data_IF_082357282805
#
_entry.id   IF_082357282805
#
_cell.length_a   1.000
_cell.length_b   1.000
_cell.length_c   1.000
_cell.angle_alpha   90.00
_cell.angle_beta   90.00
_cell.angle_gamma   90.00
#
_symmetry.space_group_name_H-M   'P 1'
#
loop_
_entity.id
_entity.type
_entity.pdbx_description
1 polymer ?
#
# COMPACT_ATOMS: atom_id res chain seq x y z
N UNK A 1 -5.69 12.30 15.96
CA UNK A 1 -4.01 12.83 15.85
C UNK A 1 -3.71 12.99 14.21
N UNK A 2 -3.72 14.29 14.09
CA UNK A 2 -2.92 14.60 12.83
C UNK A 2 -1.58 14.36 12.69
N UNK A 3 -0.98 13.40 11.25
CA UNK A 3 0.17 13.22 11.41
C UNK A 3 0.60 14.39 11.28
N UNK A 4 2.33 14.16 12.64
CA UNK A 4 3.24 15.44 12.39
C UNK A 4 4.06 14.34 12.05
N UNK A 5 5.14 14.97 10.69
CA UNK A 5 6.52 14.35 10.47
C UNK A 5 7.11 15.03 11.88
N UNK A 6 8.24 13.88 12.05
CA UNK A 6 9.67 14.48 12.55
C UNK A 6 10.45 15.48 12.35
N UNK A 7 10.26 16.67 11.25
CA UNK A 7 10.51 17.82 10.55
C UNK A 7 9.33 18.65 10.47
N UNK A 8 8.24 18.91 12.06
CA UNK A 8 7.38 19.50 12.43
C UNK A 8 8.32 20.71 13.39
N UNK A 9 9.44 20.84 13.40
CA UNK A 9 10.09 21.47 14.25
C UNK A 9 10.70 22.82 13.37
N UNK A 10 10.01 23.15 11.95
CA UNK A 10 9.98 24.30 11.88
C UNK A 10 8.94 24.98 11.82
N UNK A 11 8.36 25.61 12.34
CA UNK A 11 7.22 26.82 12.66
C UNK A 11 7.12 27.90 12.16
N UNK A 12 7.76 27.88 10.84
CA UNK A 12 7.86 29.18 9.13
C UNK A 12 6.82 28.05 8.28
N UNK A 13 6.84 26.95 8.43
CA UNK A 13 6.45 26.64 7.27
C UNK A 13 4.49 26.07 7.50
N UNK A 14 3.60 26.48 7.44
CA UNK A 14 1.78 26.08 7.51
C UNK A 14 1.62 25.46 6.83
N UNK A 15 1.04 24.39 7.67
CA UNK A 15 0.30 23.29 6.51
C UNK A 15 -1.00 23.38 5.81
N UNK A 16 -1.22 23.41 4.82
CA UNK A 16 -1.56 23.91 3.71
C UNK A 16 -2.98 23.20 4.34
N UNK A 17 -4.56 23.74 4.76
CA UNK A 17 -5.24 23.29 4.71
C UNK A 17 -5.95 22.21 3.86
N UNK A 18 -6.65 21.07 4.14
CA UNK A 18 -7.66 20.88 3.17
C UNK A 18 -9.10 21.50 3.20
N UNK A 19 -9.18 22.38 1.78
CA UNK A 19 -10.36 22.74 1.35
C UNK A 19 -11.46 21.96 0.85
N UNK A 20 -12.78 22.44 1.25
CA UNK A 20 -14.08 21.69 0.81
C UNK A 20 -13.97 20.78 -0.49
N UNK A 21 -13.97 22.04 -1.90
CA UNK A 21 -13.77 21.71 -3.07
C UNK A 21 -12.13 20.77 -2.99
N UNK A 22 -11.09 20.49 -2.63
CA UNK A 22 -9.95 19.52 -2.79
C UNK A 22 -10.90 18.39 -2.15
N UNK A 23 -11.42 18.30 -0.72
CA UNK A 23 -11.76 17.00 -0.33
C UNK A 23 -13.20 16.61 -1.29
N UNK A 24 -13.79 17.22 -1.78
CA UNK A 24 -14.80 16.86 -2.81
C UNK A 24 -14.80 16.44 -4.06
N UNK A 25 -13.20 16.98 -4.50
CA UNK A 25 -12.28 16.00 -5.66
C UNK A 25 -12.55 14.61 -5.01
N UNK A 26 -11.27 14.51 -3.82
CA UNK A 26 -11.03 13.47 -3.31
C UNK A 26 -12.39 11.97 -3.39
N UNK A 27 -13.32 12.80 -2.61
CA UNK A 27 -14.40 11.87 -2.80
C UNK A 27 -15.27 11.40 -3.58
N UNK A 28 -15.14 12.50 -4.53
CA UNK A 28 -16.02 12.05 -6.21
C UNK A 28 -14.87 11.10 -6.81
N UNK A 29 -13.89 11.28 -6.45
CA UNK A 29 -12.78 9.95 -7.17
C UNK A 29 -12.96 8.38 -6.65
N UNK A 30 -12.71 8.42 -5.24
CA UNK A 30 -12.79 7.38 -4.72
C UNK A 30 -13.98 7.04 -5.39
N UNK A 31 -15.26 7.65 -4.86
CA UNK A 31 -16.66 7.15 -5.52
C UNK A 31 -16.93 6.39 -6.75
N UNK A 32 -15.90 6.92 -7.61
CA UNK A 32 -15.80 6.87 -9.06
C UNK A 32 -14.96 5.81 -9.24
N UNK A 33 -13.97 5.60 -8.65
CA UNK A 33 -13.00 4.82 -9.24
C UNK A 33 -12.93 3.91 -8.30
N UNK A 34 -12.75 4.18 -6.72
CA UNK A 34 -12.35 3.14 -5.48
C UNK A 34 -11.17 2.62 -5.55
N UNK A 35 -10.53 3.95 -6.36
CA UNK A 35 -8.62 3.50 -5.95
C UNK A 35 -8.24 4.56 -6.05
N UNK A 36 -7.54 5.36 -5.33
CA UNK A 36 -6.99 6.51 -5.03
C UNK A 36 -5.09 6.06 -4.91
N UNK A 37 -4.17 6.39 -5.27
CA UNK A 37 -2.49 6.37 -4.54
C UNK A 37 -2.67 7.88 -3.87
N UNK A 38 -2.22 7.73 -2.42
CA UNK A 38 -1.69 8.55 -1.36
C UNK A 38 -1.64 9.93 -2.38
N UNK A 39 -0.22 9.45 -2.63
CA UNK A 39 0.79 10.48 -3.47
C UNK A 39 0.81 10.70 -5.06
N UNK A 40 1.34 11.47 -5.93
CA UNK A 40 0.76 11.65 -7.18
C UNK A 40 1.67 10.95 -7.86
N UNK A 41 1.57 9.72 -9.06
CA UNK A 41 2.27 9.40 -10.25
C UNK A 41 1.84 9.57 -11.11
N UNK A 42 0.77 10.43 -11.63
CA UNK A 42 -0.13 10.57 -13.13
C UNK A 42 -1.01 9.41 -13.55
N UNK A 43 -0.40 8.36 -13.10
CA UNK A 43 -1.05 6.91 -14.13
C UNK A 43 -2.46 6.52 -13.80
N UNK A 44 -2.90 6.83 -12.22
CA UNK A 44 -3.85 6.99 -11.02
C UNK A 44 -4.30 8.12 -10.24
N UNK A 45 -5.22 8.77 -10.65
CA UNK A 45 -6.02 9.72 -9.07
C UNK A 45 -4.95 9.32 -7.93
N UNK A 46 -4.30 10.91 -7.32
CA UNK A 46 -4.00 10.70 -6.57
C UNK A 46 -4.36 11.50 -5.36
N UNK A 47 -4.73 11.23 -3.94
CA UNK A 47 -5.33 12.42 -3.27
C UNK A 47 -4.10 13.62 -2.97
N UNK A 48 -2.80 14.20 -2.93
CA UNK A 48 -1.97 14.68 -3.13
C UNK A 48 -2.48 15.45 -4.46
N UNK A 49 -2.81 15.04 -6.15
CA UNK A 49 -2.94 15.77 -7.09
C UNK A 49 -4.38 16.26 -6.83
N UNK A 50 -5.57 15.53 -6.39
CA UNK A 50 -6.89 15.73 -6.44
C UNK A 50 -7.01 16.99 -4.97
N UNK A 51 -5.93 17.25 -4.24
CA UNK A 51 -6.19 18.05 -3.13
C UNK A 51 -5.98 19.31 -4.09
N UNK A 52 -4.58 19.42 -4.34
CA UNK A 52 -3.65 20.81 -5.39
C UNK A 52 -4.76 20.90 -6.30
N UNK A 53 -5.41 20.02 -6.94
CA UNK A 53 -6.26 20.60 -8.46
C UNK A 53 -5.18 20.33 -9.66
N UNK A 54 -3.82 20.35 -9.23
CA UNK A 54 -2.90 20.13 -10.24
C UNK A 54 -1.96 18.72 -10.11
N UNK A 55 -1.28 18.51 -11.11
CA UNK A 55 -0.20 17.08 -10.47
C UNK A 55 0.70 17.76 -9.56
N UNK A 56 1.17 16.96 -8.75
CA UNK A 56 2.31 17.30 -8.01
C UNK A 56 3.47 16.38 -8.21
N UNK A 57 4.46 17.44 -8.76
CA UNK A 57 5.64 16.78 -9.25
C UNK A 57 6.66 16.66 -8.54
N UNK A 58 6.91 17.09 -7.25
CA UNK A 58 7.78 16.88 -6.35
C UNK A 58 8.33 15.81 -6.02
N UNK A 59 9.23 15.67 -6.18
CA UNK A 59 10.05 13.57 -6.13
C UNK A 59 10.59 13.84 -4.63
N UNK A 60 10.18 12.75 -3.63
CA UNK A 60 10.49 12.12 -2.60
C UNK A 60 9.22 12.82 -1.83
N UNK A 61 9.94 12.93 -0.20
CA UNK A 61 9.50 13.46 1.25
C UNK A 61 9.22 14.56 1.20
N UNK A 62 7.71 15.45 0.82
CA UNK A 62 7.74 16.91 0.45
C UNK A 62 6.38 16.93 1.47
N UNK A 63 6.22 18.45 2.28
CA UNK A 63 5.75 18.90 2.93
C UNK A 63 4.49 19.12 2.50
N UNK A 64 4.46 19.35 0.68
CA UNK A 64 3.28 19.30 -0.36
C UNK A 64 1.82 18.57 -0.10
N UNK A 65 2.79 16.68 0.64
CA UNK A 65 2.05 15.35 0.79
C UNK A 65 1.45 15.70 2.42
N UNK A 66 1.56 16.25 3.37
CA UNK A 66 0.78 16.50 4.23
C UNK A 66 -0.30 16.11 4.61
N UNK A 67 -1.10 17.03 3.37
CA UNK A 67 -2.45 17.15 3.80
C UNK A 67 -2.94 15.92 2.96
N UNK A 68 -2.12 15.19 2.30
CA UNK A 68 -2.75 14.01 1.53
C UNK A 68 -2.66 12.76 2.94
N UNK A 69 -1.57 12.44 3.27
CA UNK A 69 -1.09 11.66 4.63
C UNK A 69 -1.98 11.99 5.65
N UNK A 70 -2.88 13.17 6.34
CA UNK A 70 -3.78 13.53 7.35
C UNK A 70 -4.88 13.01 6.59
N UNK A 71 -5.61 13.17 5.58
CA UNK A 71 -6.78 12.39 4.75
C UNK A 71 -6.56 11.49 4.69
N UNK A 72 -5.34 10.18 3.95
CA UNK A 72 -5.51 8.85 3.92
C UNK A 72 -5.86 8.54 5.85
N UNK A 73 -5.28 9.04 6.49
CA UNK A 73 -5.45 8.56 8.16
C UNK A 73 -7.26 8.41 8.08
N UNK A 74 -7.41 9.64 7.89
CA UNK A 74 -9.21 10.00 8.03
C UNK A 74 -9.27 8.81 7.28
N UNK A 75 -9.12 8.66 5.93
CA UNK A 75 -10.24 7.70 4.99
C UNK A 75 -10.08 6.16 5.75
N UNK A 76 -9.06 5.78 5.77
CA UNK A 76 -8.40 4.84 6.25
C UNK A 76 -9.51 3.80 7.60
N UNK A 77 -9.90 4.91 8.75
CA UNK A 77 -10.49 4.81 9.68
C UNK A 77 -11.87 4.66 9.40
N UNK A 78 -12.16 4.90 7.88
CA UNK A 78 -13.86 4.45 7.57
C UNK A 78 -13.92 2.88 7.34
N UNK A 79 -14.52 2.14 7.57
CA UNK A 79 -14.85 0.69 7.35
C UNK A 79 -14.34 0.32 5.92
N UNK A 80 -15.31 0.61 4.80
CA UNK A 80 -15.32 0.79 3.61
C UNK A 80 -14.18 0.51 2.93
N UNK A 81 -12.69 1.47 3.17
CA UNK A 81 -11.37 2.04 3.02
C UNK A 81 -10.50 0.96 3.74
N UNK A 82 -9.72 0.59 2.53
CA UNK A 82 -8.39 0.04 2.76
C UNK A 82 -7.40 0.48 2.83
N UNK A 83 -5.74 0.91 3.38
CA UNK A 83 -4.50 0.68 2.64
C UNK A 83 -4.07 -0.56 2.26
N UNK A 84 -3.26 -0.39 0.89
CA UNK A 84 -2.13 -1.11 0.40
C UNK A 84 -0.98 -1.05 -0.52
N UNK A 85 -0.67 -1.55 -0.54
CA UNK A 85 0.91 -1.14 -1.51
C UNK A 85 0.70 -1.70 -3.02
N UNK A 86 -0.60 -1.93 -3.57
CA UNK A 86 -1.39 -2.30 -4.82
C UNK A 86 -0.37 -2.15 -6.34
N UNK A 87 -0.34 -0.36 -6.02
CA UNK A 87 0.15 0.32 -7.70
C UNK A 87 1.91 0.28 -7.25
N UNK A 88 2.55 -0.06 -8.20
CA UNK A 88 4.00 -0.20 -7.80
C UNK A 88 4.89 -0.23 -6.48
N UNK A 89 3.85 -0.73 -5.84
CA UNK A 89 4.93 -0.92 -4.18
C UNK A 89 3.89 1.13 -3.84
N UNK A 90 2.93 1.52 -4.02
CA UNK A 90 2.59 2.84 -3.39
C UNK A 90 1.52 2.58 -2.53
N UNK A 91 1.39 3.53 -1.51
CA UNK A 91 0.28 3.34 -0.55
C UNK A 91 -0.69 3.89 -1.63
N UNK A 92 -2.19 3.04 -1.25
CA UNK A 92 -3.09 2.87 -2.45
C UNK A 92 -4.28 2.71 -1.41
N UNK A 93 -5.16 3.55 -1.50
CA UNK A 93 -6.41 3.51 -1.10
C UNK A 93 -6.96 2.76 -1.39
N UNK A 94 -8.01 1.67 -1.16
CA UNK A 94 -8.87 0.50 -1.66
C UNK A 94 -10.42 0.17 -1.06
N UNK A 95 -11.36 1.42 -1.78
CA UNK A 95 -12.57 0.75 -1.56
C UNK A 95 -13.27 -0.71 -1.85
N UNK A 96 -14.25 -0.94 -0.35
CA UNK A 96 -14.30 -2.43 -0.17
C UNK A 96 -14.94 -3.30 -1.51
N UNK A 97 -15.42 -2.52 -2.48
CA UNK A 97 -16.10 -2.93 -4.15
C UNK A 97 -15.12 -3.79 -4.37
N UNK A 98 -13.86 -3.46 -4.19
CA UNK A 98 -12.95 -3.99 -5.13
C UNK A 98 -12.28 -5.42 -4.18
N UNK A 99 -12.50 -5.33 -2.75
CA UNK A 99 -12.18 -5.89 -1.99
C UNK A 99 -12.01 -7.38 -2.51
N UNK A 100 -12.50 -7.64 -2.96
CA UNK A 100 -13.16 -10.03 -3.12
C UNK A 100 -11.71 -9.96 -3.92
N UNK A 101 -11.75 -8.89 -4.96
CA UNK A 101 -11.21 -9.34 -6.50
C UNK A 101 -9.32 -9.34 -6.34
N UNK A 102 -9.07 -8.11 -5.05
CA UNK A 102 -7.52 -7.72 -4.72
C UNK A 102 -7.19 -9.09 -3.79
N UNK A 103 -8.32 -9.77 -3.14
CA UNK A 103 -8.00 -10.79 -2.15
C UNK A 103 -7.97 -11.87 -2.70
N UNK A 104 -8.23 -12.64 -3.97
CA UNK A 104 -8.02 -13.43 -4.93
C UNK A 104 -6.77 -13.24 -5.67
N UNK A 105 -6.13 -12.04 -5.98
CA UNK A 105 -5.01 -11.53 -6.45
C UNK A 105 -3.98 -11.79 -5.76
N UNK A 106 -4.47 -11.42 -4.04
CA UNK A 106 -3.19 -11.48 -3.26
C UNK A 106 -2.88 -13.30 -2.74
N UNK A 107 -3.98 -14.08 -2.69
CA UNK A 107 -3.87 -15.32 -2.27
C UNK A 107 -2.82 -16.12 -3.54
N UNK A 108 -3.32 -15.61 -4.28
CA UNK A 108 -2.68 -16.05 -5.67
C UNK A 108 -1.04 -16.07 -5.83
N UNK A 109 -0.71 -14.44 -5.32
CA UNK A 109 0.52 -14.02 -5.05
C UNK A 109 1.35 -14.42 -3.60
N UNK A 110 0.82 -14.94 -2.94
CA UNK A 110 0.95 -15.86 -1.85
C UNK A 110 1.32 -17.41 -1.74
N UNK A 111 0.70 -18.13 -2.26
CA UNK A 111 1.06 -19.19 -2.87
C UNK A 111 2.47 -19.05 -4.19
N UNK A 112 2.73 -18.15 -5.02
CA UNK A 112 3.81 -17.96 -5.79
C UNK A 112 5.27 -17.77 -4.82
N UNK A 113 5.14 -16.88 -3.62
CA UNK A 113 5.58 -16.89 -2.97
C UNK A 113 6.21 -17.92 -1.98
N UNK A 114 4.98 -19.00 -1.21
CA UNK A 114 5.38 -20.24 -0.55
C UNK A 114 6.20 -21.22 -1.61
N UNK A 115 5.61 -21.01 -3.01
CA UNK A 115 6.47 -21.76 -3.93
C UNK A 115 7.77 -21.04 -4.43
N UNK A 116 8.71 -20.14 -3.92
CA UNK A 116 9.55 -19.35 -3.67
C UNK A 116 10.18 -18.78 -4.92
N UNK A 117 8.72 -18.39 -5.53
CA UNK A 117 8.78 -17.13 -6.73
C UNK A 117 8.94 -15.63 -5.76
N UNK A 118 10.08 -15.29 -6.29
CA UNK A 118 10.45 -13.85 -5.61
C UNK A 118 11.53 -14.24 -4.44
N UNK A 119 12.09 -15.53 -4.65
CA UNK A 119 13.24 -15.79 -4.10
C UNK A 119 13.12 -16.15 -2.61
N UNK A 120 14.49 -17.22 -2.38
CA UNK A 120 14.29 -17.57 -1.21
C UNK A 120 14.10 -16.60 0.53
N UNK A 121 14.99 -15.47 0.50
CA UNK A 121 14.84 -13.96 1.39
C UNK A 121 13.27 -13.72 1.74
N UNK A 122 12.67 -13.65 0.61
CA UNK A 122 11.24 -13.15 0.26
C UNK A 122 10.01 -14.68 1.36
N UNK A 123 10.51 -15.73 0.87
CA UNK A 123 9.57 -17.00 1.04
C UNK A 123 10.06 -17.12 2.32
N UNK A 124 11.69 -17.02 2.91
CA UNK A 124 11.61 -17.17 4.57
C UNK A 124 10.94 -16.46 5.57
N UNK A 125 11.51 -14.86 4.41
CA UNK A 125 10.39 -13.75 5.80
C UNK A 125 9.14 -13.97 5.81
N UNK A 126 8.30 -14.43 4.84
CA UNK A 126 7.40 -14.59 4.84
C UNK A 126 6.68 -15.64 5.71
N UNK A 127 7.22 -16.57 5.56
CA UNK A 127 7.17 -17.75 6.56
C UNK A 127 7.44 -17.52 8.39
N UNK A 128 8.58 -16.53 9.12
CA UNK A 128 8.75 -15.79 9.84
C UNK A 128 7.39 -15.16 10.20
N UNK A 129 7.26 -14.10 9.69
CA UNK A 129 5.95 -13.21 9.45
C UNK A 129 4.91 -13.89 9.99
N UNK A 130 4.33 -15.36 9.00
CA UNK A 130 3.31 -16.12 9.45
C UNK A 130 3.45 -16.99 10.30
N UNK A 131 4.74 -17.47 10.85
CA UNK A 131 4.58 -18.27 12.24
C UNK A 131 4.69 -17.33 13.45
N UNK A 132 4.71 -15.98 13.02
CA UNK A 132 4.75 -14.92 14.35
C UNK A 132 4.05 -13.59 13.83
N UNK A 133 3.00 -13.69 13.69
CA UNK A 133 2.00 -12.40 13.16
C UNK A 133 2.37 -11.06 14.19
N UNK A 134 2.58 -9.98 13.72
CA UNK A 134 2.57 -8.66 14.46
C UNK A 134 3.89 -8.54 15.10
N UNK A 135 5.17 -9.43 14.44
CA UNK A 135 6.58 -9.03 14.83
C UNK A 135 6.79 -7.97 14.06
N UNK A 136 7.55 -7.42 15.06
CA UNK A 136 7.99 -5.70 14.55
C UNK A 136 9.24 -6.14 13.66
N UNK A 137 9.20 -4.54 13.12
CA UNK A 137 10.29 -5.31 11.97
C UNK A 137 12.11 -5.23 12.20
N UNK A 138 12.20 -4.71 13.64
CA UNK A 138 13.49 -4.93 14.27
C UNK A 138 13.63 -6.30 14.40
N UNK A 139 12.90 -6.59 15.38
CA UNK A 139 13.02 -7.61 15.29
C UNK A 139 12.79 -9.40 14.35
N UNK A 140 12.09 -9.01 13.26
CA UNK A 140 11.94 -9.58 12.34
C UNK A 140 13.31 -9.84 11.50
N UNK A 141 13.80 -8.25 11.39
CA UNK A 141 15.29 -8.12 10.85
C UNK A 141 16.38 -9.13 11.61
N UNK A 142 16.76 -8.93 13.14
CA UNK A 142 17.52 -9.89 13.92
C UNK A 142 17.11 -11.14 13.67
N UNK A 143 16.21 -11.18 13.73
CA UNK A 143 15.20 -13.02 13.76
C UNK A 143 15.56 -13.89 12.22
N UNK A 144 16.11 -12.72 11.20
CA UNK A 144 16.69 -13.26 9.54
C UNK A 144 18.34 -13.27 9.91
N UNK A 145 18.85 -12.76 11.00
CA UNK A 145 20.05 -12.53 10.85
C UNK A 145 20.84 -11.48 9.51
N UNK A 146 20.28 -10.41 9.57
CA UNK A 146 20.09 -9.16 8.33
C UNK A 146 20.83 -8.59 9.10
N UNK A 147 21.94 -8.76 9.13
CA UNK A 147 22.88 -7.57 10.37
C UNK A 147 23.40 -6.18 8.95
N UNK A 148 23.99 -5.32 9.38
CA UNK A 148 25.20 -4.35 8.81
C UNK A 148 23.94 -3.79 7.49
N UNK A 149 25.00 -3.21 6.18
CA UNK A 149 24.17 -2.06 5.49
C UNK A 149 23.82 -2.98 4.45
N UNK A 150 24.39 -4.20 4.04
CA UNK A 150 23.61 -5.35 3.11
C UNK A 150 22.59 -5.94 3.76
N UNK A 151 22.53 -6.40 4.87
CA UNK A 151 21.60 -7.28 5.54
C UNK A 151 20.40 -6.06 5.78
N UNK A 152 20.54 -4.94 6.16
CA UNK A 152 19.53 -3.90 6.08
C UNK A 152 18.77 -3.36 4.84
N UNK A 153 19.53 -3.46 3.60
CA UNK A 153 19.37 -3.19 2.02
C UNK A 153 18.57 -4.45 1.71
N UNK A 154 18.83 -5.72 1.87
CA UNK A 154 18.12 -6.85 1.32
C UNK A 154 16.65 -7.22 2.33
N UNK A 155 17.15 -6.62 3.56
CA UNK A 155 15.79 -6.78 4.53
C UNK A 155 14.42 -5.35 3.89
N UNK A 156 15.40 -4.44 3.22
CA UNK A 156 14.33 -3.16 3.21
C UNK A 156 13.36 -4.05 1.50
N UNK A 157 14.80 -4.18 0.50
CA UNK A 157 14.32 -4.79 -0.54
C UNK A 157 12.86 -6.05 -0.34
N UNK A 158 13.45 -6.68 0.25
CA UNK A 158 12.35 -8.50 0.22
C UNK A 158 11.42 -7.99 1.29
N UNK A 159 11.09 -7.11 2.10
CA UNK A 159 10.19 -6.33 3.11
C UNK A 159 8.96 -5.35 1.66
N UNK A 160 9.77 -4.66 1.10
CA UNK A 160 8.72 -4.14 0.09
C UNK A 160 8.47 -4.79 -1.14
N UNK A 161 8.91 -5.44 -1.62
CA UNK A 161 8.66 -6.78 -2.38
C UNK A 161 7.53 -7.54 -1.64
N UNK A 162 7.51 -7.88 -0.91
CA UNK A 162 6.42 -8.86 -0.13
C UNK A 162 5.13 -7.89 -0.05
N UNK A 163 5.44 -6.22 0.72
CA UNK A 163 4.77 -5.57 0.44
C UNK A 163 3.53 -5.38 -1.00
N UNK A 164 4.29 -4.86 -1.59
CA UNK A 164 3.58 -5.12 -3.16
C UNK A 164 3.15 -5.66 -3.53
N UNK A 165 3.56 -7.41 -3.45
CA UNK A 165 2.91 -8.73 -3.60
C UNK A 165 1.82 -8.90 -3.17
N UNK A 166 1.19 -7.78 -2.00
CA UNK A 166 0.02 -8.22 -0.88
C UNK A 166 0.09 -9.51 -0.63
N UNK A 167 1.61 -10.06 0.17
CA UNK A 167 1.48 -11.14 0.69
C UNK A 167 1.91 -10.80 1.95
N UNK A 168 2.31 -9.73 2.62
CA UNK A 168 2.46 -9.12 4.05
C UNK A 168 1.18 -7.53 4.09
N UNK A 169 1.03 -7.38 5.08
CA UNK A 169 0.45 -6.17 5.79
C UNK A 169 1.14 -5.40 6.79
N UNK A 170 1.40 -4.31 6.80
CA UNK A 170 2.18 -3.55 7.92
C UNK A 170 1.08 -2.31 8.56
N UNK A 171 1.33 -2.62 9.96
CA UNK A 171 0.28 -2.09 10.84
C UNK A 171 1.15 -1.64 11.80
N UNK A 172 0.71 -0.30 11.52
CA UNK A 172 1.47 0.82 12.32
C UNK A 172 1.32 0.43 14.29
N UNK A 173 1.99 0.31 14.64
CA UNK A 173 2.46 0.02 16.49
C UNK A 173 1.14 1.42 16.91
N UNK A 174 0.10 0.87 17.21
CA UNK A 174 -0.21 1.75 18.40
C UNK A 174 0.64 1.96 19.89
N UNK A 175 1.55 3.51 20.11
CA UNK A 175 2.02 3.17 21.49
C UNK A 175 0.99 3.43 22.34
N UNK A 176 0.90 2.54 23.39
CA UNK A 176 0.09 2.83 24.56
C UNK A 176 0.29 3.69 25.40
N UNK A 177 0.39 5.64 25.14
CA UNK A 177 1.02 6.14 26.25
C UNK A 177 0.92 7.82 25.60
N UNK A 178 0.43 7.86 24.14
CA UNK A 178 0.78 8.97 23.54
C UNK A 178 2.04 9.99 23.62
N UNK A 179 3.45 9.22 23.01
CA UNK A 179 4.58 9.61 22.83
C UNK A 179 5.40 10.00 21.93
N UNK A 180 4.29 9.97 20.81
CA UNK A 180 4.65 10.00 19.38
C UNK A 180 5.15 8.21 18.97
N UNK A 181 4.81 8.57 17.21
CA UNK A 181 4.53 7.70 16.42
C UNK A 181 6.18 6.68 16.43
N UNK A 182 5.89 5.41 16.91
CA UNK A 182 7.30 4.74 16.20
C UNK A 182 7.17 4.70 15.26
N UNK A 183 7.94 4.41 14.48
CA UNK A 183 7.85 3.90 12.76
C UNK A 183 8.19 2.55 12.92
N UNK A 184 8.47 1.99 13.78
CA UNK A 184 8.23 0.31 13.90
C UNK A 184 7.41 -0.56 13.72
N UNK A 185 6.69 -0.95 12.41
CA UNK A 185 5.60 -1.21 11.98
C UNK A 185 5.74 -2.87 12.46
N UNK A 186 4.19 -3.27 12.46
CA UNK A 186 4.29 -4.81 12.94
C UNK A 186 4.13 -5.69 11.80
N UNK A 187 4.59 -6.56 10.93
CA UNK A 187 3.76 -7.12 10.26
C UNK A 187 3.05 -8.13 10.24
N UNK A 188 2.13 -8.33 9.27
CA UNK A 188 1.18 -9.27 9.22
C UNK A 188 0.85 -10.01 8.55
N UNK A 189 0.88 -11.59 8.26
CA UNK A 189 0.48 -11.79 6.90
C UNK A 189 -0.85 -11.24 6.36
N UNK A 190 -0.77 -11.08 4.97
CA UNK A 190 -2.07 -10.89 4.01
C UNK A 190 -3.64 -11.02 4.62
N UNK A 191 -3.96 -12.17 4.92
CA UNK A 191 -5.23 -12.73 5.45
C UNK A 191 -6.03 -12.42 6.92
N UNK A 192 -4.36 -11.44 7.44
CA UNK A 192 -4.56 -10.81 8.63
C UNK A 192 -5.21 -9.50 8.29
N UNK A 193 -5.03 -8.84 7.29
CA UNK A 193 -5.29 -7.48 6.78
C UNK A 193 -6.78 -7.46 6.88
N UNK A 194 -6.95 -5.79 6.74
CA UNK A 194 -8.54 -5.50 7.04
C UNK A 194 -9.32 -6.31 5.31
N UNK A 195 -8.69 -5.90 4.16
CA UNK A 195 -8.83 -6.30 3.15
C UNK A 195 -9.70 -7.91 3.28
N UNK A 196 -8.48 -9.02 3.75
CA UNK A 196 -9.03 -10.43 3.65
C UNK A 196 -9.83 -10.26 4.67
N UNK A 197 -9.70 -9.93 5.98
CA UNK A 197 -10.67 -9.87 6.71
C UNK A 197 -12.31 -9.40 6.29
N UNK A 198 -12.37 -8.70 5.69
CA UNK A 198 -13.49 -8.19 5.51
C UNK A 198 -14.38 -8.28 4.22
N UNK A 199 -13.81 -9.43 3.39
CA UNK A 199 -14.40 -10.17 2.69
C UNK A 199 -15.15 -11.89 3.28
N UNK A 200 -16.36 -11.44 3.24
CA UNK A 200 -17.34 -12.35 3.93
C UNK A 200 -17.96 -12.99 2.50
N UNK A 201 -18.22 -12.52 1.97
CA UNK A 201 -18.90 -13.97 0.61
C UNK A 201 -17.46 -14.87 0.06
N UNK A 202 -17.69 -16.12 0.00
CA UNK A 202 -16.89 -17.18 -1.34
C UNK A 202 -16.81 -15.88 -2.49
N UNK A 203 -15.35 -16.30 -2.54
CA UNK A 203 -15.12 -15.78 -4.54
C UNK A 203 -14.37 -16.54 -4.80
N UNK A 204 -14.48 -16.34 -5.62
CA UNK A 204 -13.74 -17.75 -7.27
C UNK A 204 -11.85 -17.32 -7.20
N UNK A 205 -11.66 -18.49 -7.53
CA UNK A 205 -10.06 -18.25 -7.75
C UNK A 205 -10.13 -17.47 -8.88
N UNK A 206 -9.10 -16.64 -9.09
CA UNK A 206 -8.57 -15.71 -10.64
C UNK A 206 -7.79 -16.82 -11.44
N UNK A 207 -7.60 -16.66 -12.36
CA UNK A 207 -6.71 -17.22 -13.38
C UNK A 207 -5.73 -15.28 -13.32
N UNK A 208 -4.29 -16.05 -13.82
CA UNK A 208 -3.47 -14.69 -14.27
C UNK A 208 -4.04 -13.56 -15.30
N UNK A 209 -4.57 -14.62 -16.17
CA UNK A 209 -5.24 -13.46 -17.22
C UNK A 209 -6.26 -12.58 -16.79
N UNK A 210 -7.36 -12.96 -15.69
CA UNK A 210 -8.42 -12.52 -15.43
C UNK A 210 -7.93 -11.33 -14.56
N UNK A 211 -6.91 -11.83 -13.36
CA UNK A 211 -6.46 -10.79 -12.60
C UNK A 211 -5.58 -9.61 -13.42
N UNK A 212 -4.60 -9.59 -14.40
CA UNK A 212 -4.18 -9.03 -15.42
C UNK A 212 -5.36 -7.91 -16.38
N UNK A 213 -6.31 -8.40 -16.86
CA UNK A 213 -7.93 -7.74 -17.29
C UNK A 213 -8.19 -7.04 -15.97
N UNK A 214 -8.33 -7.57 -14.75
CA UNK A 214 -9.38 -6.65 -13.55
C UNK A 214 -8.38 -5.63 -13.27
N UNK A 215 -7.25 -5.92 -12.96
CA UNK A 215 -6.84 -4.91 -13.01
C UNK A 215 -6.10 -3.50 -14.08
N UNK A 216 -6.28 -4.08 -15.07
CA UNK A 216 -6.51 -3.28 -16.34
C UNK A 216 -7.58 -1.67 -16.33
N UNK A 217 -8.43 -2.65 -16.08
CA UNK A 217 -10.16 -2.08 -16.10
C UNK A 217 -10.37 -1.30 -14.58
N UNK A 218 -9.81 -1.37 -13.40
CA UNK A 218 -9.25 -0.74 -12.59
C UNK A 218 -8.38 0.11 -12.57
N UNK A 219 -7.32 0.54 -13.14
CA UNK A 219 -6.71 1.25 -13.05
C UNK A 219 -6.95 2.23 -14.43
N UNK A 220 -7.38 1.69 -15.30
CA UNK A 220 -7.95 2.19 -16.84
C UNK A 220 -9.00 2.43 -17.20
N UNK A 221 -9.88 2.31 -16.80
CA UNK A 221 -11.70 2.11 -17.32
C UNK A 221 -11.69 2.14 -18.51
N UNK A 222 -11.00 3.32 -19.01
CA UNK A 222 -11.28 3.98 -20.43
C UNK A 222 -9.94 3.63 -21.32
N UNK A 223 -9.26 2.57 -21.04
CA UNK A 223 -8.16 1.99 -21.88
C UNK A 223 -7.12 2.45 -21.61
N UNK A 224 -5.61 2.04 -21.86
CA UNK A 224 -4.28 2.30 -21.45
C UNK A 224 -4.03 3.48 -22.50
N UNK A 225 -3.49 4.12 -21.75
CA UNK A 225 -2.49 5.69 -22.01
C UNK A 225 -1.73 5.07 -23.05
N UNK A 226 -0.93 5.57 -24.13
CA UNK A 226 -0.08 4.66 -25.22
C UNK A 226 1.17 4.48 -24.57
N UNK A 227 1.66 5.59 -23.83
CA UNK A 227 2.59 5.00 -22.65
C UNK A 227 2.82 4.99 -21.57
N UNK A 228 1.63 3.58 -21.62
CA UNK A 228 1.79 3.43 -20.12
C UNK A 228 2.92 2.52 -20.15
N UNK A 229 3.18 2.12 -18.55
CA UNK A 229 4.62 1.11 -18.46
C UNK A 229 3.81 -0.60 -18.61
N UNK A 230 4.80 -1.31 -18.90
CA UNK A 230 4.25 -2.94 -18.78
C UNK A 230 3.40 -2.88 -17.40
N UNK A 231 2.60 -3.89 -17.44
CA UNK A 231 1.62 -4.09 -16.37
C UNK A 231 2.87 -4.67 -14.90
N UNK A 232 3.72 -5.86 -15.44
CA UNK A 232 4.25 -5.96 -14.60
C UNK A 232 5.37 -5.01 -13.62
N UNK A 233 4.79 -3.58 -13.88
CA UNK A 233 5.78 -2.48 -13.44
C UNK A 233 4.80 -2.09 -12.91
N UNK A 234 3.02 -1.65 -13.11
CA UNK A 234 2.57 -1.56 -12.13
C UNK A 234 1.50 -1.99 -11.35
N UNK A 235 2.10 -3.20 -11.34
CA UNK A 235 1.56 -4.24 -10.15
C UNK A 235 2.64 -5.75 -10.35
N UNK A 236 3.51 -5.31 -9.15
CA UNK A 236 4.49 -5.85 -9.07
C UNK A 236 4.31 -7.55 -9.05
N UNK A 237 3.16 -7.23 -8.23
CA UNK A 237 2.76 -8.57 -8.09
C UNK A 237 2.04 -10.09 -8.84
N UNK A 238 2.16 -8.91 -10.04
CA UNK A 238 1.97 -10.32 -11.30
C UNK A 238 3.04 -10.81 -11.86
N UNK A 239 4.49 -10.41 -11.25
CA UNK A 239 5.82 -11.38 -11.61
C UNK A 239 5.50 -12.63 -10.53
N UNK A 240 4.60 -13.03 -9.44
CA UNK A 240 4.57 -13.95 -8.97
C UNK A 240 3.78 -14.73 -9.47
N UNK A 241 2.33 -14.60 -10.70
CA UNK A 241 1.32 -15.12 -11.12
C UNK A 241 1.92 -16.10 -12.28
N UNK A 242 2.87 -15.74 -12.50
CA UNK A 242 3.36 -16.60 -13.80
C UNK A 242 4.46 -17.85 -13.43
#
# INVERSE_FOLDING_TARGET
MRYIPAMARDPSRTIKPITPEGRGRVDAALEKFGLLLVQGQWEIPSIADLLEGAPITTRGYSYDYVPAWNLREELCSRPDIALCKLFRGKSTLVHQRHWPLIDSIARMAQRGVCAGRGGDLARVMYEVIKAKPGIAGENLKKRLELTGKEGTARFRRAKSDLESWLAIVGTEAEEGDGRGHTHDQRWQVWAEGKIARGVTAAHGEVTLLEAADALMKLTYPQGLPAKAPPMKKLYPLLALLA
#
